data_IF_346201190822
#
_entry.id   IF_346201190822
#
_cell.length_a   1.000
_cell.length_b   1.000
_cell.length_c   1.000
_cell.angle_alpha   90.00
_cell.angle_beta   90.00
_cell.angle_gamma   90.00
#
_symmetry.space_group_name_H-M   'P 1'
#
loop_
_entity.id
_entity.type
_entity.pdbx_description
1 polymer ?
#
# COMPACT_ATOMS: atom_id res chain seq x y z
N UNK A 1 35.86 22.70 -1.94
CA UNK A 1 34.40 22.33 -2.44
C UNK A 1 34.40 23.80 -3.24
N UNK A 2 34.06 24.10 -4.18
CA UNK A 2 33.26 25.24 -4.60
C UNK A 2 31.98 25.95 -4.25
N UNK A 3 31.73 27.02 -4.64
CA UNK A 3 30.54 27.80 -4.30
C UNK A 3 29.64 26.92 -4.89
N UNK A 4 29.33 26.36 -6.08
CA UNK A 4 28.28 25.62 -6.73
C UNK A 4 28.11 24.32 -6.08
N UNK A 5 28.85 23.93 -5.53
CA UNK A 5 28.64 22.71 -4.58
C UNK A 5 28.26 22.91 -3.16
N UNK A 6 28.33 24.18 -2.96
CA UNK A 6 27.89 24.61 -1.63
C UNK A 6 26.29 24.94 -1.29
N UNK A 7 25.79 25.49 -2.97
CA UNK A 7 23.95 25.88 -3.18
C UNK A 7 23.56 24.51 -3.69
N UNK A 8 24.25 23.31 -4.33
CA UNK A 8 24.09 22.40 -4.68
C UNK A 8 23.60 21.43 -2.99
N UNK A 9 24.45 21.23 -1.99
CA UNK A 9 24.49 20.87 -0.60
C UNK A 9 23.34 21.22 0.01
N UNK A 10 23.12 22.79 0.32
CA UNK A 10 22.38 23.50 1.02
C UNK A 10 20.79 23.11 0.38
N UNK A 11 20.32 22.52 -1.14
CA UNK A 11 19.44 22.44 -1.35
C UNK A 11 19.29 20.76 -1.31
N UNK A 12 19.89 20.04 -1.66
CA UNK A 12 19.65 18.97 -1.42
C UNK A 12 19.36 18.46 -0.02
N UNK A 13 20.16 19.04 0.91
CA UNK A 13 19.70 19.09 3.00
C UNK A 13 18.44 19.51 2.91
N UNK A 14 17.97 20.37 2.41
CA UNK A 14 16.20 20.87 2.89
C UNK A 14 15.54 20.50 1.64
N UNK A 15 16.18 19.61 0.57
CA UNK A 15 15.04 18.96 0.09
C UNK A 15 14.55 17.25 1.04
N UNK A 16 15.63 17.07 1.35
CA UNK A 16 15.87 15.49 2.06
C UNK A 16 14.97 15.43 3.44
N UNK A 17 15.64 16.70 4.05
CA UNK A 17 15.15 16.84 5.66
C UNK A 17 13.31 17.31 5.46
N UNK A 18 12.85 17.84 4.74
CA UNK A 18 11.29 18.68 4.15
C UNK A 18 10.68 16.70 3.75
N UNK A 19 11.66 15.70 2.62
CA UNK A 19 11.06 15.12 2.53
C UNK A 19 10.79 13.89 3.63
N UNK A 20 11.54 14.40 4.18
CA UNK A 20 11.59 13.20 5.82
C UNK A 20 10.43 13.72 6.75
N UNK A 21 10.22 14.57 6.94
CA UNK A 21 9.25 15.53 7.83
C UNK A 21 7.62 14.81 7.05
N UNK A 22 7.36 14.86 5.71
CA UNK A 22 6.39 14.52 4.95
C UNK A 22 6.13 13.19 4.88
N UNK A 23 7.66 12.11 4.71
CA UNK A 23 7.18 10.58 5.39
C UNK A 23 6.72 10.51 6.66
N UNK A 24 7.14 11.30 7.65
CA UNK A 24 6.68 10.99 8.82
C UNK A 24 5.37 11.38 9.17
N UNK A 25 4.86 12.72 8.90
CA UNK A 25 3.89 12.92 8.93
C UNK A 25 2.54 12.22 7.86
N UNK A 26 2.97 11.63 6.90
CA UNK A 26 2.11 10.44 5.99
C UNK A 26 1.71 8.84 7.20
N UNK A 27 3.26 8.90 7.50
CA UNK A 27 3.36 7.53 8.85
C UNK A 27 2.22 7.88 9.82
N UNK A 28 2.14 8.70 10.59
CA UNK A 28 1.63 9.11 11.69
C UNK A 28 0.16 9.09 11.05
N UNK A 29 -0.54 9.45 9.84
CA UNK A 29 -1.58 9.67 9.34
C UNK A 29 -2.06 8.40 8.91
N UNK A 30 -1.47 7.53 8.63
CA UNK A 30 -2.03 6.22 7.94
C UNK A 30 -2.35 5.63 9.14
N UNK A 31 -1.12 4.99 10.67
CA UNK A 31 -1.17 5.04 11.78
C UNK A 31 -2.87 5.06 12.47
N UNK A 32 -3.22 6.65 12.27
CA UNK A 32 -4.24 6.94 13.27
C UNK A 32 -5.42 6.62 12.45
N UNK A 33 -5.39 6.67 11.17
CA UNK A 33 -6.41 5.90 10.20
C UNK A 33 -6.52 4.73 10.29
N UNK A 34 -5.76 3.95 10.62
CA UNK A 34 -5.77 2.44 10.98
C UNK A 34 -6.40 2.43 12.24
N UNK A 35 -6.30 3.10 13.38
CA UNK A 35 -6.64 3.04 14.57
C UNK A 35 -7.42 3.04 14.83
N UNK A 36 -8.20 4.44 14.26
CA UNK A 36 -9.50 4.63 13.53
C UNK A 36 -10.55 3.60 14.03
N UNK A 37 -10.00 3.01 12.44
CA UNK A 37 -10.98 2.10 11.86
C UNK A 37 -11.17 0.54 12.96
N UNK A 38 -9.76 0.49 13.74
CA UNK A 38 -9.69 -0.53 14.85
C UNK A 38 -11.10 -0.43 15.63
N UNK A 39 -10.97 1.34 16.11
CA UNK A 39 -12.13 1.70 17.03
C UNK A 39 -13.39 1.43 16.94
N UNK A 40 -13.87 1.99 15.56
CA UNK A 40 -15.05 1.79 14.71
C UNK A 40 -15.29 0.39 14.98
N UNK A 41 -14.86 -0.98 14.75
CA UNK A 41 -15.17 -1.82 14.46
C UNK A 41 -14.84 -2.70 15.73
N UNK A 42 -13.78 -2.54 16.56
CA UNK A 42 -14.26 -2.47 18.23
C UNK A 42 -15.64 -2.74 18.58
N UNK A 43 -15.98 -0.92 18.40
CA UNK A 43 -17.10 -0.75 19.20
C UNK A 43 -18.62 -1.43 18.54
N UNK A 44 -18.62 -1.28 17.25
CA UNK A 44 -19.40 -2.06 16.28
C UNK A 44 -19.78 -4.01 16.76
N UNK A 45 -18.28 -4.10 17.26
CA UNK A 45 -18.52 -5.82 17.70
C UNK A 45 -19.17 -5.99 19.46
N UNK A 46 -18.99 -5.24 20.01
CA UNK A 46 -19.59 -4.83 21.22
C UNK A 46 -20.92 -4.29 21.42
N UNK A 47 -21.54 -3.69 20.64
CA UNK A 47 -22.67 -3.77 20.49
C UNK A 47 -23.98 -4.65 20.05
N UNK A 48 -24.74 -4.63 20.78
CA UNK A 48 -25.84 -5.47 20.71
C UNK A 48 -27.00 -5.84 19.25
N UNK A 49 -27.11 -4.48 18.50
CA UNK A 49 -27.36 -4.41 17.48
C UNK A 49 -26.91 -4.26 16.05
N UNK A 50 -26.83 -4.99 15.08
CA UNK A 50 -25.32 -4.86 14.53
C UNK A 50 -25.33 -4.31 13.36
N UNK A 51 -26.91 -4.05 12.10
CA UNK A 51 -27.35 -3.63 11.10
C UNK A 51 -27.43 -1.92 11.30
N UNK A 52 -28.04 -1.13 11.87
CA UNK A 52 -28.44 -0.13 11.96
C UNK A 52 -27.88 1.24 12.09
N UNK A 53 -26.79 0.20 13.30
CA UNK A 53 -25.86 1.40 14.03
C UNK A 53 -24.68 1.72 13.39
N UNK A 54 -24.09 1.15 12.71
CA UNK A 54 -23.26 1.37 11.87
C UNK A 54 -23.02 2.17 11.26
N UNK A 55 -24.31 2.69 10.81
CA UNK A 55 -23.99 3.85 9.54
C UNK A 55 -24.51 5.24 10.42
N UNK A 56 -25.63 4.75 11.65
CA UNK A 56 -25.86 6.40 12.85
C UNK A 56 -24.82 6.26 13.19
N UNK A 57 -23.40 5.43 13.82
CA UNK A 57 -22.65 5.69 14.48
C UNK A 57 -21.40 6.30 13.55
N UNK A 58 -21.41 6.49 12.53
CA UNK A 58 -20.87 7.11 11.67
C UNK A 58 -20.48 7.98 11.65
N UNK A 59 -22.10 8.31 11.59
CA UNK A 59 -22.43 9.84 10.96
C UNK A 59 -22.78 10.55 12.47
N UNK A 60 -22.81 9.73 13.12
CA UNK A 60 -22.76 10.89 15.01
C UNK A 60 -21.83 11.10 15.51
N UNK A 61 -20.03 10.02 14.60
CA UNK A 61 -18.98 10.11 15.16
C UNK A 61 -18.65 11.59 14.25
N UNK A 62 -18.67 11.60 12.71
CA UNK A 62 -18.68 12.72 11.79
C UNK A 62 -19.18 14.06 12.31
N UNK A 63 -20.21 13.74 12.84
CA UNK A 63 -20.77 15.29 13.20
C UNK A 63 -20.45 16.04 14.72
N UNK A 64 -20.18 14.71 15.58
CA UNK A 64 -19.46 15.07 17.19
C UNK A 64 -17.97 15.48 16.84
N UNK A 65 -17.09 14.72 16.42
CA UNK A 65 -16.09 14.98 15.74
C UNK A 65 -15.45 16.55 14.87
N UNK A 66 -16.94 17.21 14.10
CA UNK A 66 -16.88 17.76 13.62
C UNK A 66 -15.96 19.78 13.89
N UNK A 67 -15.42 19.54 13.50
CA UNK A 67 -14.79 21.43 14.07
C UNK A 67 -13.63 20.59 15.17
N UNK A 68 -13.20 19.69 16.07
CA UNK A 68 -12.33 18.99 16.33
C UNK A 68 -11.18 18.69 16.12
N UNK A 69 -11.37 17.46 14.94
CA UNK A 69 -10.16 17.24 14.53
C UNK A 69 -10.32 17.22 12.87
N UNK A 70 -9.62 18.42 12.19
CA UNK A 70 -10.00 17.94 10.64
C UNK A 70 -9.63 16.49 10.17
N UNK A 71 -10.16 16.65 8.96
CA UNK A 71 -10.57 14.83 8.21
C UNK A 71 -11.34 13.79 9.22
N UNK A 72 -12.00 14.19 9.61
CA UNK A 72 -13.07 13.50 10.54
C UNK A 72 -14.46 13.04 9.52
N UNK A 73 -14.28 13.82 8.36
CA UNK A 73 -15.86 13.35 7.36
C UNK A 73 -16.44 12.17 7.73
N UNK A 74 -17.28 11.92 7.36
CA UNK A 74 -18.65 10.87 7.14
C UNK A 74 -17.57 9.66 6.51
N UNK A 75 -17.02 9.99 5.04
CA UNK A 75 -16.68 9.56 4.13
C UNK A 75 -15.12 8.74 4.51
N UNK A 76 -14.54 10.04 5.34
CA UNK A 76 -12.94 9.27 6.01
C UNK A 76 -13.43 8.38 6.80
N UNK A 77 -14.18 8.23 7.46
CA UNK A 77 -14.11 7.45 8.67
C UNK A 77 -14.97 5.99 8.59
N UNK A 78 -15.21 5.93 7.18
CA UNK A 78 -15.86 4.88 6.51
C UNK A 78 -15.03 4.04 5.97
N UNK A 79 -13.70 5.55 5.50
CA UNK A 79 -12.64 4.54 4.31
C UNK A 79 -11.47 4.45 5.92
N UNK A 80 -11.61 4.72 6.99
CA UNK A 80 -10.49 4.07 8.01
C UNK A 80 -11.78 2.63 8.38
N UNK A 81 -12.43 2.45 8.52
CA UNK A 81 -13.29 1.25 8.71
C UNK A 81 -12.79 0.30 7.77
N UNK A 82 -13.19 0.56 6.44
CA UNK A 82 -13.20 0.08 5.59
C UNK A 82 -11.19 -0.72 5.61
N UNK A 83 -10.43 0.23 5.63
CA UNK A 83 -9.00 0.45 6.51
C UNK A 83 -8.60 -1.14 6.86
N UNK A 84 -9.23 -1.00 8.08
CA UNK A 84 -8.52 -2.06 9.15
C UNK A 84 -9.67 -3.37 8.75
N UNK A 85 -10.43 -3.36 8.32
CA UNK A 85 -11.17 -4.49 7.60
C UNK A 85 -10.52 -5.30 6.68
N UNK A 86 -10.19 -4.43 5.85
CA UNK A 86 -9.37 -4.96 4.80
C UNK A 86 -7.51 -5.28 5.16
N UNK A 87 -7.22 -5.08 6.13
CA UNK A 87 -5.74 -5.06 6.96
C UNK A 87 -6.12 -5.14 8.80
N UNK A 88 -6.63 -6.44 8.89
CA UNK A 88 -6.49 -6.59 10.31
C UNK A 88 -5.52 -7.33 11.19
N UNK A 89 -5.04 -8.23 10.02
CA UNK A 89 -3.63 -8.98 10.82
C UNK A 89 -2.41 -7.81 10.52
N UNK A 90 -2.37 -6.34 10.70
CA UNK A 90 -1.28 -5.74 10.67
C UNK A 90 -0.58 -5.70 12.11
N UNK A 91 -1.38 -6.04 13.05
CA UNK A 91 -0.50 -6.30 14.50
C UNK A 91 -0.93 -8.26 14.85
N UNK A 92 0.36 -8.34 15.10
CA UNK A 92 0.63 -9.80 15.61
C UNK A 92 0.18 -9.77 17.12
N UNK A 93 -0.85 -9.82 17.83
CA UNK A 93 -1.26 -9.72 18.95
C UNK A 93 -0.94 -10.92 19.86
N UNK A 94 0.03 -11.25 20.85
CA UNK A 94 0.12 -12.02 21.35
C UNK A 94 -1.11 -12.11 22.16
N UNK A 95 -1.79 -13.93 21.91
CA UNK A 95 -3.23 -13.68 22.76
C UNK A 95 -3.52 -14.30 23.87
N UNK A 96 -3.26 -12.86 25.27
CA UNK A 96 -3.60 -12.92 26.46
C UNK A 96 -3.62 -11.49 27.13
N UNK A 97 -4.21 -10.27 25.98
CA UNK A 97 -4.70 -9.42 26.70
C UNK A 97 -6.01 -8.48 25.96
N UNK A 98 -7.28 -9.81 25.49
CA UNK A 98 -8.15 -8.68 25.11
C UNK A 98 -8.95 -8.64 26.19
N UNK A 99 -9.15 -7.18 26.78
CA UNK A 99 -10.30 -7.67 28.32
C UNK A 99 -11.73 -7.88 27.64
N UNK A 100 -12.70 -8.32 27.90
CA UNK A 100 -13.88 -8.36 27.71
C UNK A 100 -14.27 -7.17 28.26
N UNK A 101 -15.00 -6.56 27.38
CA UNK A 101 -16.15 -5.20 26.88
C UNK A 101 -17.44 -5.91 27.76
N UNK A 102 -18.16 -6.23 28.68
CA UNK A 102 -19.93 -6.60 29.01
C UNK A 102 -20.69 -6.13 28.12
N UNK A 103 -21.49 -6.43 27.94
CA UNK A 103 -22.68 -5.85 26.73
C UNK A 103 -23.38 -4.66 28.11
N UNK A 104 -24.18 -3.61 27.56
CA UNK A 104 -25.08 -2.85 28.22
C UNK A 104 -26.10 -2.93 28.98
N UNK A 105 -26.32 -3.29 30.27
CA UNK A 105 -27.25 -3.94 31.29
C UNK A 105 -28.62 -3.09 30.50
N UNK A 106 -29.10 -3.44 29.84
CA UNK A 106 -31.24 -2.72 29.83
C UNK A 106 -31.39 -2.48 31.13
N UNK A 107 -31.89 -1.34 30.97
CA UNK A 107 -32.89 -0.96 32.44
C UNK A 107 -33.99 -1.91 32.88
N UNK A 108 -33.96 -2.34 34.75
CA UNK A 108 -35.01 -2.35 35.28
C UNK A 108 -34.86 -1.37 36.39
N UNK A 109 -35.88 -0.31 36.56
CA UNK A 109 -36.40 0.50 37.43
C UNK A 109 -36.87 -0.41 38.53
N UNK A 110 -35.99 -0.33 39.61
CA UNK A 110 -36.95 -0.46 41.25
C UNK A 110 -36.58 0.69 41.82
N UNK A 111 -37.69 1.87 43.01
CA UNK A 111 -38.19 2.61 43.47
C UNK A 111 -36.68 2.06 44.91
N UNK A 112 -36.41 2.48 45.70
CA UNK A 112 -36.20 3.38 47.52
C UNK A 112 -35.00 2.91 48.05
N UNK A 113 -35.20 4.31 48.73
CA UNK A 113 -34.31 4.78 49.71
C UNK A 113 -32.51 4.93 49.99
N UNK A 114 -32.41 6.17 50.76
CA UNK A 114 -31.04 6.68 51.38
C UNK A 114 -30.08 6.95 50.91
N UNK A 115 -30.06 7.91 51.37
CA UNK A 115 -28.52 8.59 51.55
C UNK A 115 -27.27 8.08 52.30
N UNK A 116 -26.15 8.03 51.92
CA UNK A 116 -24.31 8.78 52.43
C UNK A 116 -24.10 8.89 51.04
N UNK A 117 -22.96 10.08 51.39
CA UNK A 117 -21.97 10.20 50.48
C UNK A 117 -20.40 9.84 50.92
N UNK A 118 -20.27 9.44 49.88
CA UNK A 118 -18.29 10.11 49.34
C UNK A 118 -18.22 9.25 47.83
N UNK A 119 -17.42 9.85 47.62
CA UNK A 119 -15.99 10.02 46.53
C UNK A 119 -16.48 8.96 45.74
N UNK A 120 -16.29 9.81 44.36
CA UNK A 120 -15.35 9.30 43.12
C UNK A 120 -16.10 8.07 42.13
N UNK A 121 -17.08 8.52 41.28
CA UNK A 121 -17.39 8.06 40.02
C UNK A 121 -16.36 7.65 39.19
N UNK A 122 -15.18 7.04 38.99
CA UNK A 122 -14.47 6.74 37.96
C UNK A 122 -15.98 5.88 36.73
N UNK A 123 -16.11 6.89 36.23
CA UNK A 123 -16.57 5.84 34.63
C UNK A 123 -15.45 5.29 33.88
N UNK A 124 -15.30 4.03 34.05
CA UNK A 124 -14.27 3.35 33.47
C UNK A 124 -14.68 2.86 32.22
N UNK A 125 -14.37 4.07 31.01
CA UNK A 125 -14.33 3.97 29.59
C UNK A 125 -12.81 3.55 29.48
N UNK A 126 -12.15 2.22 29.03
CA UNK A 126 -10.52 2.02 28.93
C UNK A 126 -10.26 2.75 27.90
N UNK A 127 -9.55 4.23 28.65
CA UNK A 127 -8.42 5.12 27.63
C UNK A 127 -7.45 4.26 27.50
N UNK A 128 -7.18 4.16 26.02
CA UNK A 128 -6.04 3.09 25.53
C UNK A 128 -4.78 4.18 26.80
N UNK A 129 -3.75 3.86 27.47
CA UNK A 129 -2.97 4.35 27.57
C UNK A 129 -2.06 4.76 26.70
N UNK A 130 -1.27 6.27 27.23
CA UNK A 130 -0.46 6.89 26.12
C UNK A 130 1.02 5.49 25.22
N UNK A 131 1.15 5.29 26.51
CA UNK A 131 2.29 4.20 26.43
C UNK A 131 1.65 2.88 25.15
N UNK A 132 0.50 2.51 25.63
CA UNK A 132 -0.12 1.74 24.62
C UNK A 132 -0.07 2.15 23.15
N UNK A 133 -0.52 3.41 22.86
CA UNK A 133 -0.71 4.17 21.65
C UNK A 133 0.54 4.31 21.08
N UNK A 134 1.79 5.00 21.51
CA UNK A 134 3.40 5.14 21.44
C UNK A 134 3.48 3.60 20.67
N UNK A 135 3.59 2.37 22.12
CA UNK A 135 3.74 0.77 21.07
C UNK A 135 3.15 0.47 19.94
N UNK A 136 1.98 0.82 20.18
CA UNK A 136 1.27 0.15 18.75
C UNK A 136 1.83 1.22 17.49
N UNK A 137 1.83 2.35 17.41
CA UNK A 137 2.32 3.05 16.25
C UNK A 137 4.11 2.73 15.81
N UNK A 138 4.63 2.06 17.10
CA UNK A 138 5.85 1.74 16.81
C UNK A 138 5.87 0.13 15.78
N UNK A 139 5.02 -0.62 16.41
CA UNK A 139 4.71 -1.87 15.81
C UNK A 139 3.80 -1.53 13.86
N UNK A 140 3.04 -0.69 13.79
CA UNK A 140 2.49 -0.30 12.55
C UNK A 140 3.64 0.55 11.62
N UNK A 141 4.40 1.37 12.48
CA UNK A 141 5.38 1.81 11.38
C UNK A 141 6.41 1.52 10.62
N UNK A 142 6.44 -0.08 10.88
CA UNK A 142 7.29 -0.92 10.26
C UNK A 142 6.40 -1.65 9.12
N UNK A 143 4.86 -1.71 9.46
CA UNK A 143 4.05 -3.01 8.31
C UNK A 143 4.00 -1.17 7.10
N UNK A 144 3.49 -0.43 7.70
CA UNK A 144 2.28 0.85 6.68
C UNK A 144 3.43 1.52 6.20
N UNK A 145 4.16 1.41 5.26
CA UNK A 145 4.92 2.08 4.11
C UNK A 145 4.54 2.49 3.32
N UNK A 146 3.48 2.55 2.55
CA UNK A 146 2.58 3.43 1.59
C UNK A 146 2.24 4.67 2.56
N UNK A 147 1.92 5.42 1.75
CA UNK A 147 1.48 6.92 1.94
C UNK A 147 -0.54 6.62 2.16
N UNK A 148 -1.05 7.13 2.65
CA UNK A 148 -2.69 6.68 3.28
C UNK A 148 -3.26 7.15 1.65
N UNK A 149 -2.97 7.85 0.52
CA UNK A 149 -3.64 7.94 -0.51
C UNK A 149 -3.45 6.56 -1.62
N UNK A 150 -3.01 5.83 -1.28
CA UNK A 150 -2.39 4.25 -1.68
C UNK A 150 -3.37 3.38 -1.01
N UNK A 151 -3.46 3.21 0.21
CA UNK A 151 -4.32 2.74 1.34
C UNK A 151 -6.02 3.15 0.89
N UNK A 152 -6.17 4.35 0.58
CA UNK A 152 -7.41 4.60 -0.14
C UNK A 152 -7.87 3.94 -1.49
N UNK A 153 -7.07 3.62 -2.18
CA UNK A 153 -7.09 2.81 -3.90
C UNK A 153 -6.94 1.92 -3.29
N UNK A 154 -6.11 1.15 -2.57
CA UNK A 154 -5.98 -0.35 -2.34
C UNK A 154 -7.32 -0.99 -1.72
N UNK A 155 -7.90 -0.48 -0.59
CA UNK A 155 -9.17 -0.63 -0.09
C UNK A 155 -10.43 -1.07 -0.96
N UNK A 156 -10.50 -0.08 -2.04
CA UNK A 156 -11.12 -0.55 -2.88
C UNK A 156 -11.23 -1.67 -4.06
N UNK A 157 -10.08 -2.29 -4.14
CA UNK A 157 -9.51 -3.17 -5.09
C UNK A 157 -10.25 -4.57 -3.72
N UNK A 158 -11.64 -5.66 -4.83
CA UNK A 158 -12.39 -6.34 -3.44
C UNK A 158 -11.41 -7.76 -3.62
N UNK A 159 -10.71 -7.86 -4.53
CA UNK A 159 -9.54 -9.51 -4.66
C UNK A 159 -8.35 -8.77 -3.31
N UNK A 160 -8.64 -10.05 -2.25
CA UNK A 160 -7.30 -9.74 -1.44
C UNK A 160 -6.01 -10.18 -2.07
N UNK A 161 -5.75 -10.80 -2.83
CA UNK A 161 -4.23 -11.56 -3.72
C UNK A 161 -3.98 -10.47 -4.73
N UNK A 162 -4.78 -9.71 -5.30
CA UNK A 162 -4.42 -8.43 -6.07
C UNK A 162 -3.81 -7.21 -5.20
N UNK A 163 -4.29 -7.15 -4.64
CA UNK A 163 -4.50 -5.69 -3.58
C UNK A 163 -3.31 -6.03 -2.97
N UNK A 164 -2.96 -6.95 -2.48
CA UNK A 164 -1.64 -7.46 -1.81
C UNK A 164 -0.38 -7.41 -3.18
N UNK A 165 -0.53 -7.38 -4.16
CA UNK A 165 0.04 -7.42 -5.44
C UNK A 165 0.25 -6.38 -5.46
N UNK A 166 -0.74 -5.32 -5.55
CA UNK A 166 -0.68 -4.09 -6.21
C UNK A 166 0.40 -3.19 -4.76
N UNK A 167 0.34 -3.77 -3.60
CA UNK A 167 1.04 -2.99 -2.59
C UNK A 167 2.25 -3.18 -2.67
N UNK A 168 2.83 -4.39 -2.72
CA UNK A 168 4.20 -5.17 -2.89
C UNK A 168 4.57 -4.64 -3.68
N UNK A 169 4.35 -4.54 -5.29
CA UNK A 169 5.07 -3.47 -6.36
C UNK A 169 5.22 -1.93 -6.08
N UNK A 170 3.81 -1.48 -5.39
CA UNK A 170 3.77 -0.18 -5.07
C UNK A 170 5.53 0.39 -4.14
N UNK A 171 5.48 -0.76 -3.16
CA UNK A 171 6.84 -0.48 -2.28
C UNK A 171 7.89 -1.09 -2.81
N UNK A 172 8.22 -2.07 -3.46
CA UNK A 172 9.15 -2.25 -4.07
C UNK A 172 9.68 -0.92 -5.80
N UNK A 173 9.17 -1.02 -6.27
CA UNK A 173 9.17 0.09 -7.38
C UNK A 173 8.86 1.28 -7.29
N UNK A 174 8.84 1.93 -6.04
CA UNK A 174 8.44 3.27 -5.09
C UNK A 174 7.38 4.20 -6.39
N UNK A 175 6.31 3.43 -6.52
CA UNK A 175 5.15 3.39 -6.97
C UNK A 175 4.49 5.03 -6.43
N UNK A 176 4.58 6.16 -7.16
CA UNK A 176 3.17 6.97 -7.29
C UNK A 176 2.18 6.41 -7.18
N UNK A 177 0.89 7.40 -6.79
CA UNK A 177 -0.23 7.17 -6.43
C UNK A 177 -0.70 6.91 -7.50
N UNK A 178 -0.01 7.50 -8.78
CA UNK A 178 -0.91 7.98 -10.76
C UNK A 178 -0.06 6.74 -10.94
N UNK A 179 1.15 6.10 -10.85
CA UNK A 179 1.87 4.70 -10.92
C UNK A 179 0.77 3.72 -11.11
N UNK A 180 0.80 3.85 -9.73
CA UNK A 180 -0.36 2.72 -9.57
C UNK A 180 -1.13 2.39 -9.88
N UNK A 181 -2.34 3.93 -9.79
CA UNK A 181 -3.35 3.74 -10.87
C UNK A 181 -3.26 3.34 -12.34
N UNK A 182 -2.34 3.41 -12.77
CA UNK A 182 -2.00 3.26 -14.27
C UNK A 182 -1.56 1.92 -14.10
N UNK A 183 -0.80 1.46 -13.75
CA UNK A 183 -0.77 0.06 -13.65
C UNK A 183 -1.87 -0.77 -13.43
N UNK A 184 -2.96 -0.58 -12.35
CA UNK A 184 -4.14 -0.44 -12.05
C UNK A 184 -4.80 -0.87 -13.67
N UNK A 185 -4.76 0.08 -13.95
CA UNK A 185 -5.63 0.50 -14.81
C UNK A 185 -5.45 -0.32 -16.31
N UNK A 186 -4.09 -0.70 -16.14
CA UNK A 186 -3.56 -1.64 -17.58
C UNK A 186 -4.03 -2.93 -17.23
N UNK A 187 -4.05 -3.69 -16.16
CA UNK A 187 -4.59 -4.68 -15.91
C UNK A 187 -3.05 -5.51 -15.72
N UNK A 188 -2.25 -4.79 -15.14
CA UNK A 188 -0.95 -5.45 -14.96
C UNK A 188 -0.97 -7.00 -14.15
N UNK A 189 -2.04 -6.68 -13.09
CA UNK A 189 -2.19 -8.01 -12.24
C UNK A 189 -2.89 -9.41 -12.96
N UNK A 190 -3.66 -9.09 -14.02
CA UNK A 190 -4.77 -9.57 -14.47
C UNK A 190 -3.83 -10.32 -15.62
N UNK A 191 -3.06 -9.53 -16.25
CA UNK A 191 -1.98 -10.79 -17.48
C UNK A 191 -1.13 -11.24 -16.76
N UNK A 192 -0.50 -10.78 -15.67
CA UNK A 192 0.33 -11.85 -14.80
C UNK A 192 -0.43 -13.29 -14.48
N UNK A 193 -1.29 -13.34 -13.86
CA UNK A 193 -2.31 -14.15 -13.77
C UNK A 193 -2.63 -15.13 -14.76
N UNK A 194 -3.05 -14.87 -15.63
CA UNK A 194 -3.78 -14.94 -16.95
C UNK A 194 -2.66 -16.11 -17.84
N UNK A 195 -1.41 -16.05 -17.33
CA UNK A 195 -0.18 -17.14 -17.64
C UNK A 195 0.31 -17.83 -16.24
N UNK A 196 -0.08 -17.91 -14.87
CA UNK A 196 0.23 -18.42 -14.41
C UNK A 196 -1.24 -19.65 -13.63
N UNK A 197 -0.24 -20.68 -12.87
CA UNK A 197 -1.50 -21.50 -12.28
C UNK A 197 -1.92 -20.95 -10.61
N UNK A 198 -2.91 -21.61 -10.13
CA UNK A 198 -3.19 -20.60 -8.51
C UNK A 198 -2.02 -20.69 -7.54
N UNK A 199 -1.05 -21.56 -7.91
CA UNK A 199 -0.04 -21.47 -6.53
C UNK A 199 0.67 -20.17 -7.16
N UNK A 200 0.97 -20.09 -8.12
CA UNK A 200 1.91 -19.13 -9.07
C UNK A 200 1.58 -18.03 -8.51
N UNK A 201 -0.04 -17.67 -8.90
CA UNK A 201 -0.97 -16.68 -8.45
C UNK A 201 -0.84 -15.72 -6.76
N UNK A 202 -0.59 -16.83 -5.96
CA UNK A 202 -0.53 -16.88 -4.63
C UNK A 202 1.60 -16.02 -4.63
N UNK A 203 1.82 -16.87 -4.91
CA UNK A 203 3.48 -16.07 -5.05
C UNK A 203 3.74 -15.00 -5.32
N UNK A 204 2.76 -14.32 -6.78
CA UNK A 204 2.94 -13.15 -6.99
C UNK A 204 2.39 -12.70 -5.95
N UNK A 205 1.35 -12.76 -5.60
CA UNK A 205 0.44 -12.17 -4.58
C UNK A 205 1.38 -11.64 -2.84
N UNK A 206 2.80 -12.62 -3.06
CA UNK A 206 2.97 -12.37 -1.27
C UNK A 206 4.57 -11.90 -1.31
N UNK A 207 5.20 -11.98 -2.69
CA UNK A 207 6.53 -11.69 -3.38
C UNK A 207 6.63 -10.55 -4.12
N UNK A 208 5.49 -10.45 -5.10
CA UNK A 208 5.36 -9.74 -6.45
C UNK A 208 6.17 -10.02 -7.04
N UNK A 209 6.39 -9.18 -8.35
CA UNK A 209 7.22 -9.96 -9.56
C UNK A 209 8.61 -10.15 -9.55
N UNK A 210 9.29 -11.31 -9.14
CA UNK A 210 10.85 -11.59 -8.72
C UNK A 210 11.26 -11.66 -10.62
N UNK A 211 11.67 -10.51 -11.04
CA UNK A 211 12.72 -10.58 -12.19
C UNK A 211 14.16 -11.01 -12.16
N UNK A 212 13.84 -12.54 -12.45
CA UNK A 212 14.63 -13.21 -12.20
C UNK A 212 15.80 -13.87 -13.48
N UNK A 213 14.95 -13.59 -14.46
CA UNK A 213 15.60 -13.91 -15.69
C UNK A 213 15.84 -12.47 -16.48
N UNK A 214 16.64 -11.95 -17.92
CA UNK A 214 16.60 -10.83 -18.46
C UNK A 214 15.30 -10.92 -19.09
N UNK A 215 14.83 -12.26 -19.60
CA UNK A 215 13.38 -12.74 -20.82
C UNK A 215 12.50 -12.04 -19.81
N UNK A 216 12.12 -11.80 -18.88
CA UNK A 216 11.10 -10.93 -18.07
C UNK A 216 11.03 -9.48 -18.25
N UNK A 217 11.87 -9.15 -18.41
CA UNK A 217 12.03 -7.66 -19.01
C UNK A 217 11.56 -7.62 -20.72
N UNK A 218 11.70 -8.68 -21.17
CA UNK A 218 11.42 -8.73 -23.03
C UNK A 218 9.82 -8.84 -22.81
N UNK A 219 9.07 -9.35 -21.78
CA UNK A 219 7.56 -9.49 -21.94
C UNK A 219 7.19 -8.10 -21.67
N UNK A 220 7.49 -7.37 -21.31
CA UNK A 220 6.94 -5.44 -21.13
C UNK A 220 6.37 -5.43 -22.52
N UNK A 221 5.23 -4.80 -22.50
CA UNK A 221 4.62 -4.38 -23.91
C UNK A 221 5.51 -3.02 -24.64
N UNK A 222 5.57 -2.09 -23.91
CA UNK A 222 6.44 -1.21 -24.13
C UNK A 222 8.06 -1.74 -24.74
N UNK A 223 8.43 -2.40 -24.19
CA UNK A 223 9.61 -3.68 -24.99
C UNK A 223 9.57 -3.87 -26.01
N UNK A 224 8.44 -4.81 -26.50
CA UNK A 224 8.02 -5.93 -27.87
C UNK A 224 7.55 -4.76 -28.43
N UNK A 225 7.04 -3.52 -28.21
CA UNK A 225 6.69 -2.44 -29.04
C UNK A 225 8.02 -1.68 -29.66
N UNK A 226 9.01 -1.46 -28.61
CA UNK A 226 10.07 -1.15 -29.09
C UNK A 226 10.81 -1.92 -29.78
N UNK A 227 10.54 -3.58 -29.87
CA UNK A 227 11.62 -4.41 -30.80
C UNK A 227 10.84 -4.69 -31.73
N UNK A 228 9.59 -4.00 -32.31
CA UNK A 228 8.55 -3.83 -33.39
C UNK A 228 8.13 -5.85 -33.35
N UNK A 229 7.38 -6.24 -32.21
CA UNK A 229 7.03 -7.81 -32.07
C UNK A 229 5.70 -7.57 -31.93
N UNK A 230 4.88 -8.23 -32.32
CA UNK A 230 3.23 -8.11 -32.27
C UNK A 230 2.90 -9.10 -31.06
N UNK A 231 1.78 -8.88 -30.28
CA UNK A 231 1.32 -9.88 -29.11
C UNK A 231 0.92 -10.71 -29.55
N UNK A 232 1.52 -11.39 -29.77
CA UNK A 232 1.14 -13.26 -29.59
C UNK A 232 1.11 -13.75 -28.26
N UNK A 233 -0.20 -14.52 -28.11
CA UNK A 233 -0.40 -14.33 -26.76
C UNK A 233 0.59 -15.95 -26.11
N UNK A 234 1.57 -16.55 -27.03
CA UNK A 234 2.51 -17.51 -26.23
C UNK A 234 3.81 -17.46 -27.14
N UNK A 235 4.55 -16.63 -26.70
CA UNK A 235 6.06 -16.73 -26.56
C UNK A 235 6.49 -17.98 -25.84
N UNK A 236 6.86 -19.23 -26.43
CA UNK A 236 7.49 -19.84 -25.88
C UNK A 236 8.87 -19.75 -26.02
N UNK A 237 9.82 -20.45 -24.36
CA UNK A 237 11.16 -20.00 -23.97
C UNK A 237 12.03 -20.60 -25.59
N UNK A 238 11.49 -21.42 -26.51
CA UNK A 238 11.91 -22.07 -27.53
C UNK A 238 11.98 -20.69 -28.45
N UNK A 239 11.01 -19.85 -28.68
CA UNK A 239 10.81 -18.79 -29.59
C UNK A 239 11.63 -17.64 -29.27
N UNK A 240 11.66 -17.47 -27.70
CA UNK A 240 12.45 -16.15 -27.17
C UNK A 240 14.08 -16.68 -27.28
N UNK A 241 14.25 -17.89 -27.42
CA UNK A 241 16.06 -18.03 -27.73
C UNK A 241 16.46 -17.74 -28.89
N UNK A 242 15.49 -17.98 -29.90
CA UNK A 242 15.82 -17.83 -31.56
C UNK A 242 15.59 -16.68 -31.39
N UNK A 243 14.59 -15.86 -31.25
CA UNK A 243 15.03 -14.33 -30.76
C UNK A 243 16.07 -13.51 -30.27
N UNK A 244 16.59 -13.95 -29.14
CA UNK A 244 17.68 -13.61 -28.79
C UNK A 244 19.06 -13.77 -29.47
N UNK A 245 19.07 -15.39 -30.43
CA UNK A 245 20.24 -15.21 -31.38
C UNK A 245 20.14 -14.34 -32.35
N UNK A 246 19.04 -13.80 -33.02
CA UNK A 246 18.72 -13.02 -34.38
C UNK A 246 19.32 -11.65 -33.59
N UNK A 247 18.41 -11.29 -32.55
CA UNK A 247 19.55 -10.04 -32.07
C UNK A 247 20.90 -9.83 -31.90
N UNK A 248 21.14 -10.69 -31.28
CA UNK A 248 22.81 -10.93 -31.41
C UNK A 248 23.36 -10.96 -33.01
N UNK A 249 22.68 -11.91 -33.81
CA UNK A 249 23.08 -11.55 -35.29
C UNK A 249 23.01 -10.33 -36.16
N UNK A 250 22.04 -9.39 -35.90
CA UNK A 250 21.75 -8.62 -36.55
C UNK A 250 22.87 -7.14 -36.13
N UNK A 251 23.43 -7.05 -34.70
CA UNK A 251 24.25 -6.38 -33.93
C UNK A 251 25.29 -6.61 -34.27
N UNK A 252 26.01 -8.05 -34.69
CA UNK A 252 26.98 -7.92 -35.27
C UNK A 252 27.44 -7.98 -36.82
N UNK A 253 26.20 -8.27 -37.13
CA UNK A 253 26.07 -7.78 -38.75
C UNK A 253 26.04 -6.23 -39.06
N UNK A 254 25.77 -5.36 -38.48
CA UNK A 254 25.32 -4.12 -37.72
C UNK A 254 26.54 -3.49 -37.92
N UNK A 255 28.04 -4.00 -36.79
CA UNK A 255 29.28 -3.98 -36.56
C UNK A 255 30.09 -3.97 -37.53
N UNK A 256 29.67 -5.17 -38.69
CA UNK A 256 30.79 -5.67 -39.46
C UNK A 256 30.74 -4.77 -40.95
N UNK A 257 29.28 -4.15 -41.24
CA UNK A 257 28.70 -3.05 -41.90
C UNK A 257 29.37 -1.92 -41.88
N UNK A 258 29.10 -1.23 -40.28
CA UNK A 258 30.69 -0.15 -39.89
C UNK A 258 31.72 -0.48 -40.40
N UNK A 259 32.41 -1.62 -39.66
CA UNK A 259 33.48 -1.67 -39.84
C UNK A 259 34.28 -1.74 -41.40
N UNK A 260 33.16 -2.59 -42.36
CA UNK A 260 33.33 -2.01 -43.81
C UNK A 260 33.00 -1.22 -44.22
N UNK A 261 32.56 -0.24 -43.81
CA UNK A 261 32.17 1.21 -44.21
C UNK A 261 33.51 2.26 -43.21
N UNK A 262 33.75 2.43 -42.39
CA UNK A 262 35.36 2.84 -41.97
C UNK A 262 36.32 2.39 -42.66
N UNK A 263 36.50 1.03 -43.01
CA UNK A 263 37.30 1.09 -44.09
C UNK A 263 37.73 1.60 -45.55
N UNK A 264 36.43 1.62 -45.75
CA UNK A 264 36.21 2.24 -47.10
C UNK A 264 36.84 3.52 -47.30
N UNK A 265 36.30 4.71 -46.54
CA UNK A 265 36.40 5.69 -46.20
C UNK A 265 38.18 6.23 -45.77
N UNK A 266 38.70 5.35 -44.87
CA UNK A 266 40.42 5.70 -44.23
C UNK A 266 41.22 5.12 -44.99
N UNK A 267 41.18 4.33 -45.91
CA UNK A 267 42.60 3.70 -46.59
C UNK A 267 42.48 2.87 -47.68
N UNK A 268 42.01 2.86 -49.10
CA UNK A 268 42.30 2.64 -50.16
C UNK A 268 43.22 3.29 -51.26
N UNK A 269 44.40 3.40 -50.58
CA UNK A 269 45.41 3.88 -51.15
C UNK A 269 46.52 2.55 -51.67
N UNK A 270 46.67 2.45 -52.95
CA UNK A 270 47.98 1.60 -53.34
C UNK A 270 47.81 2.97 -54.81
#
# INVERSE_FOLDING_TARGET
MNFEQLVSLLKQTHMELQCRAERSVNTALVIRNWLFGWYIVEYEQRGADRADYGTQLIRNLAEKLKGQIKGCSFTNLNLCRQFYQSYPKMIQTPPEQSPPLAPPESSKVDKDTAMSPTSSCESGGTIMSADIIQTLSEQLTTRLRLSWSHYVFLVKIEDSDERSFYEIESINAAWSIRELERQFNSGLYERLALSRDKAGIRKLAQEGQVVAHPTDLIKGPYVLEFLGLNEEVKYSISTLSTLQGRIKGQVTGLDRARAAMIWATEGGGK
#
